data_IF_763783966811
#
_entry.id   IF_763783966811
#
_cell.length_a   1.000
_cell.length_b   1.000
_cell.length_c   1.000
_cell.angle_alpha   90.00
_cell.angle_beta   90.00
_cell.angle_gamma   90.00
#
_symmetry.space_group_name_H-M   'P 1'
#
loop_
_entity.id
_entity.type
_entity.pdbx_description
1 polymer ?
#
# COMPACT_ATOMS: atom_id res chain seq x y z
N UNK A 1 1.26 -20.79 -5.74
CA UNK A 1 1.41 -20.83 -4.49
C UNK A 1 2.68 -21.58 -3.74
N UNK A 2 3.27 -20.12 -2.68
CA UNK A 2 4.56 -20.79 -1.71
C UNK A 2 3.84 -21.30 -0.29
N UNK A 3 4.27 -22.17 -0.54
CA UNK A 3 3.95 -22.79 1.09
C UNK A 3 5.65 -22.75 1.95
N UNK A 4 5.69 -21.65 3.03
CA UNK A 4 6.43 -21.48 4.27
C UNK A 4 6.26 -22.57 4.91
N UNK A 5 7.66 -23.22 5.79
CA UNK A 5 7.32 -24.41 6.71
C UNK A 5 8.21 -23.29 7.64
N UNK A 6 8.00 -22.97 8.53
CA UNK A 6 9.17 -22.43 9.83
C UNK A 6 9.02 -23.31 10.99
N UNK A 7 10.42 -23.66 11.32
CA UNK A 7 10.31 -25.34 12.88
C UNK A 7 9.11 -26.28 11.94
N UNK A 8 9.53 -26.98 11.14
CA UNK A 8 9.36 -27.96 10.56
C UNK A 8 10.04 -29.05 10.93
N UNK A 9 9.61 -30.31 11.02
CA UNK A 9 10.24 -31.70 11.28
C UNK A 9 10.71 -32.05 12.74
N UNK A 10 9.61 -31.62 13.59
CA UNK A 10 10.27 -31.39 14.79
C UNK A 10 10.76 -30.22 14.97
N UNK A 11 10.60 -29.04 14.86
CA UNK A 11 11.23 -27.84 14.97
C UNK A 11 12.74 -28.22 14.58
N UNK A 12 13.14 -28.98 13.57
CA UNK A 12 14.32 -28.81 13.01
C UNK A 12 14.73 -27.98 12.18
N UNK A 13 13.80 -27.68 10.92
CA UNK A 13 14.03 -27.14 9.51
C UNK A 13 12.94 -26.26 9.33
N UNK A 14 13.28 -25.49 8.40
CA UNK A 14 12.79 -24.22 7.63
C UNK A 14 12.62 -24.33 6.07
N UNK A 15 11.25 -24.28 5.47
CA UNK A 15 11.57 -24.56 4.01
C UNK A 15 10.53 -24.14 3.33
N UNK A 16 11.06 -23.55 1.96
CA UNK A 16 9.95 -22.75 0.95
C UNK A 16 9.91 -24.19 -0.16
N UNK A 17 8.37 -24.26 -0.19
CA UNK A 17 7.79 -25.21 -1.47
C UNK A 17 7.18 -24.61 -2.11
N UNK A 18 7.15 -24.95 -3.44
CA UNK A 18 6.48 -24.07 -4.86
C UNK A 18 5.62 -25.29 -5.08
N UNK A 19 4.03 -24.83 -5.01
CA UNK A 19 2.66 -26.05 -5.73
C UNK A 19 2.84 -27.12 -5.38
N UNK A 20 3.04 -27.23 -3.66
CA UNK A 20 3.13 -28.57 -3.28
C UNK A 20 3.75 -29.77 -3.79
N UNK A 21 4.98 -29.55 -4.52
CA UNK A 21 5.72 -30.66 -5.07
C UNK A 21 6.94 -30.60 -4.28
N UNK A 22 7.49 -31.60 -4.51
CA UNK A 22 8.96 -32.08 -4.18
C UNK A 22 9.87 -31.92 -5.23
N UNK A 23 11.48 -31.48 -5.17
CA UNK A 23 11.80 -31.14 -3.91
C UNK A 23 11.08 -29.84 -3.42
N UNK A 24 11.39 -29.60 -1.91
CA UNK A 24 11.67 -28.15 -1.57
C UNK A 24 12.43 -27.39 -2.25
N UNK A 25 12.06 -25.96 -2.89
CA UNK A 25 12.81 -25.34 -2.98
C UNK A 25 13.83 -24.22 -2.80
N UNK A 26 13.50 -24.10 -1.35
CA UNK A 26 14.82 -23.37 -0.58
C UNK A 26 14.32 -24.69 0.62
N UNK A 27 15.74 -24.48 1.64
CA UNK A 27 15.67 -25.83 2.97
C UNK A 27 16.59 -24.91 4.20
N UNK A 28 16.94 -24.78 5.28
CA UNK A 28 17.81 -24.45 5.99
C UNK A 28 17.48 -25.27 7.35
N UNK A 29 18.29 -25.45 8.14
CA UNK A 29 18.59 -26.28 9.33
C UNK A 29 18.21 -24.32 10.39
N UNK A 30 17.16 -25.32 11.22
CA UNK A 30 16.48 -23.58 11.97
C UNK A 30 16.09 -24.91 13.54
N UNK A 31 17.06 -25.45 14.33
CA UNK A 31 16.85 -26.28 15.25
C UNK A 31 16.16 -25.35 16.20
N UNK A 32 15.19 -25.92 16.80
CA UNK A 32 14.51 -25.12 18.19
C UNK A 32 14.08 -23.95 18.10
N UNK A 33 13.61 -23.23 16.51
CA UNK A 33 13.08 -21.72 16.06
C UNK A 33 12.20 -21.53 16.77
N UNK A 34 10.80 -22.44 17.07
CA UNK A 34 9.59 -22.00 17.31
C UNK A 34 9.87 -22.36 18.58
N UNK A 35 8.70 -21.85 19.85
CA UNK A 35 8.89 -21.97 21.39
C UNK A 35 7.34 -22.28 21.56
N UNK A 36 7.54 -22.93 22.32
CA UNK A 36 5.78 -23.44 22.92
C UNK A 36 5.31 -22.49 24.64
N UNK A 37 6.46 -21.84 24.98
CA UNK A 37 6.53 -21.55 26.25
C UNK A 37 6.51 -19.91 25.97
N UNK A 38 7.04 -19.17 24.53
CA UNK A 38 7.24 -17.47 24.41
C UNK A 38 6.88 -17.48 22.74
N UNK A 39 6.02 -16.29 22.36
CA UNK A 39 6.27 -15.88 21.35
C UNK A 39 7.24 -15.70 21.20
N UNK A 40 7.30 -16.08 19.27
CA UNK A 40 8.51 -15.70 18.56
C UNK A 40 8.11 -14.66 17.13
N UNK A 41 8.95 -13.68 17.28
CA UNK A 41 8.63 -13.30 15.63
C UNK A 41 8.91 -13.17 14.60
N UNK A 42 8.43 -13.35 13.51
CA UNK A 42 9.50 -13.97 12.07
C UNK A 42 8.87 -12.67 11.34
N UNK A 43 9.25 -12.29 9.99
CA UNK A 43 9.10 -11.82 9.11
C UNK A 43 9.19 -12.81 8.09
N UNK A 44 7.78 -12.36 6.85
CA UNK A 44 8.02 -13.38 5.67
C UNK A 44 8.03 -11.88 4.79
N UNK A 45 9.07 -12.13 3.57
CA UNK A 45 8.70 -10.81 2.84
C UNK A 45 9.02 -11.26 1.29
N UNK A 46 8.16 -10.68 0.35
CA UNK A 46 8.35 -11.13 -0.98
C UNK A 46 8.66 -10.30 -2.03
N UNK A 47 9.25 -9.98 -2.97
CA UNK A 47 9.96 -8.98 -3.46
C UNK A 47 10.57 -8.97 -5.15
N UNK A 48 10.72 -9.05 -6.03
CA UNK A 48 10.97 -9.10 -7.40
C UNK A 48 11.05 -10.60 -7.76
N UNK A 49 10.07 -11.26 -7.12
CA UNK A 49 10.49 -13.02 -7.23
C UNK A 49 10.56 -13.71 -6.19
N UNK A 50 11.18 -13.07 -5.37
CA UNK A 50 12.50 -13.38 -4.35
C UNK A 50 11.34 -13.79 -3.17
N UNK A 51 11.50 -14.63 -2.36
CA UNK A 51 10.57 -14.87 -0.94
C UNK A 51 11.66 -14.85 -0.26
N UNK A 52 11.42 -14.20 0.91
CA UNK A 52 12.97 -14.16 1.75
C UNK A 52 11.73 -14.23 3.16
N UNK A 53 12.63 -14.98 4.56
CA UNK A 53 12.15 -15.35 5.68
C UNK A 53 13.41 -14.68 6.52
N UNK A 54 13.06 -13.80 7.84
CA UNK A 54 13.82 -13.59 8.99
C UNK A 54 13.29 -13.81 10.39
N UNK A 55 13.75 -13.75 11.01
CA UNK A 55 13.38 -13.19 12.79
C UNK A 55 12.77 -11.60 12.76
N UNK A 56 12.30 -11.90 13.70
CA UNK A 56 12.03 -10.07 14.24
C UNK A 56 12.83 -9.43 14.41
N UNK A 57 13.17 -8.53 14.29
CA UNK A 57 14.82 -7.46 15.18
C UNK A 57 15.83 -7.57 13.82
N UNK A 58 15.57 -8.98 13.75
CA UNK A 58 17.04 -9.35 12.57
C UNK A 58 16.56 -8.76 10.62
N UNK A 59 17.81 -8.04 10.62
CA UNK A 59 17.61 -8.08 8.46
C UNK A 59 18.09 -8.95 8.16
N UNK A 60 18.65 -9.57 8.43
CA UNK A 60 19.05 -10.96 8.03
C UNK A 60 18.08 -12.02 7.51
N UNK A 61 18.00 -12.44 6.07
CA UNK A 61 17.04 -13.64 6.00
C UNK A 61 17.83 -15.00 6.52
N UNK A 62 17.49 -15.75 7.63
CA UNK A 62 17.52 -17.48 7.59
C UNK A 62 17.00 -18.09 6.49
N UNK A 63 16.58 -17.90 5.48
CA UNK A 63 15.87 -18.84 4.64
C UNK A 63 15.62 -17.52 3.08
N UNK A 64 15.92 -17.92 1.88
CA UNK A 64 15.31 -17.19 1.06
C UNK A 64 15.34 -18.03 -0.32
N UNK A 65 14.73 -17.44 -1.39
CA UNK A 65 14.34 -18.44 -2.64
C UNK A 65 13.94 -17.21 -3.52
N UNK A 66 14.83 -17.39 -4.56
CA UNK A 66 14.38 -16.69 -5.88
C UNK A 66 13.29 -17.41 -7.17
N UNK A 67 12.25 -17.11 -7.58
CA UNK A 67 11.91 -17.57 -8.40
C UNK A 67 11.84 -17.47 -9.85
N UNK A 68 12.57 -18.80 -10.39
CA UNK A 68 12.52 -18.04 -11.94
C UNK A 68 11.99 -18.08 -12.84
N UNK A 69 10.09 -17.94 -12.24
CA UNK A 69 8.59 -18.12 -12.82
C UNK A 69 7.95 -17.30 -11.68
N UNK A 70 8.04 -16.27 -11.38
CA UNK A 70 7.52 -15.58 -10.04
C UNK A 70 5.87 -15.38 -10.39
N UNK A 71 5.25 -15.47 -9.39
CA UNK A 71 3.36 -14.67 -9.54
C UNK A 71 3.59 -14.09 -8.72
N UNK A 72 1.94 -13.06 -8.66
CA UNK A 72 1.32 -12.41 -7.48
C UNK A 72 0.83 -12.77 -6.62
N UNK A 73 1.41 -12.59 -5.09
CA UNK A 73 0.83 -12.75 -3.89
C UNK A 73 0.00 -12.09 -3.59
N UNK A 74 -1.35 -11.83 -3.57
CA UNK A 74 -2.70 -11.26 -3.31
C UNK A 74 -3.45 -12.07 -1.88
N UNK A 75 -2.75 -12.61 -1.39
CA UNK A 75 -3.29 -13.50 -0.52
C UNK A 75 -2.22 -14.77 0.39
N UNK A 76 -2.49 -14.50 1.86
CA UNK A 76 -2.39 -15.39 2.53
C UNK A 76 -3.00 -16.28 3.70
N UNK A 77 -2.34 -17.03 4.06
CA UNK A 77 -2.70 -17.88 5.42
C UNK A 77 -2.02 -18.30 6.09
N UNK A 78 -1.93 -18.95 7.38
CA UNK A 78 -1.64 -19.79 8.24
C UNK A 78 -2.41 -20.79 8.54
N UNK A 79 -1.26 -21.94 9.12
CA UNK A 79 -2.25 -23.38 9.67
C UNK A 79 -0.83 -23.79 10.35
N UNK A 80 -1.29 -24.76 11.52
CA UNK A 80 -0.44 -25.41 12.15
C UNK A 80 0.05 -26.36 10.77
N UNK A 81 1.31 -27.52 11.18
CA UNK A 81 1.73 -28.50 10.54
C UNK A 81 0.64 -29.86 11.55
N UNK A 82 1.05 -31.16 11.00
CA UNK A 82 0.37 -32.06 11.33
C UNK A 82 1.07 -32.32 12.79
N UNK A 83 -0.07 -32.59 13.59
CA UNK A 83 0.16 -32.65 14.89
C UNK A 83 0.51 -31.89 15.67
N UNK A 84 0.80 -30.43 15.17
CA UNK A 84 1.08 -29.39 16.36
C UNK A 84 -0.31 -28.83 16.55
N UNK A 85 -0.24 -27.86 17.19
CA UNK A 85 -1.04 -26.72 17.96
C UNK A 85 -0.27 -25.44 17.68
N UNK A 86 -0.69 -23.86 17.66
CA UNK A 86 0.00 -22.92 17.81
C UNK A 86 -1.01 -21.81 17.73
N UNK A 87 -0.66 -21.32 18.47
CA UNK A 87 -1.40 -19.35 18.63
C UNK A 87 -0.60 -18.43 17.12
N UNK A 88 -0.88 -17.16 17.11
CA UNK A 88 -0.16 -16.23 16.23
C UNK A 88 -1.24 -15.33 16.42
N UNK A 89 -0.35 -13.90 16.60
CA UNK A 89 -0.27 -12.49 16.14
C UNK A 89 0.16 -12.31 14.90
N UNK A 90 -0.87 -11.76 14.22
CA UNK A 90 -0.59 -10.96 12.89
C UNK A 90 -0.16 -10.07 12.81
N UNK A 91 1.09 -9.56 12.80
CA UNK A 91 1.47 -7.81 13.07
C UNK A 91 1.30 -7.35 10.91
N UNK A 92 0.64 -6.97 10.46
CA UNK A 92 0.88 -7.08 8.95
C UNK A 92 1.25 -5.43 8.86
N UNK A 93 2.68 -5.78 9.06
CA UNK A 93 3.86 -4.13 8.76
C UNK A 93 4.37 -4.63 7.64
N UNK A 94 3.45 -3.69 6.43
CA UNK A 94 3.96 -3.66 4.58
C UNK A 94 5.58 -3.45 5.10
N UNK A 95 6.44 -4.32 4.74
CA UNK A 95 7.89 -3.80 4.77
C UNK A 95 8.07 -3.50 3.23
N UNK A 96 7.47 -2.90 2.58
CA UNK A 96 7.38 -2.67 0.92
C UNK A 96 8.88 -2.38 0.60
N UNK A 97 9.24 -3.34 -0.62
CA UNK A 97 10.46 -2.87 -0.96
C UNK A 97 10.47 -3.94 -1.84
N UNK A 98 9.91 -4.58 -3.35
CA UNK A 98 9.68 -3.70 -4.27
C UNK A 98 8.44 -4.02 -4.88
N UNK A 99 8.16 -3.26 -5.82
CA UNK A 99 7.48 -3.38 -7.32
C UNK A 99 6.58 -4.97 -7.43
N UNK A 100 5.51 -4.61 -7.08
CA UNK A 100 4.63 -3.88 -7.85
C UNK A 100 3.02 -2.85 -7.58
N UNK A 101 4.37 -1.66 -7.57
CA UNK A 101 3.96 -0.41 -7.65
C UNK A 101 3.96 -0.22 -8.98
N UNK A 102 2.20 -0.11 -9.78
CA UNK A 102 1.98 0.52 -11.03
C UNK A 102 2.15 2.15 -10.52
N UNK A 103 3.14 2.64 -10.14
CA UNK A 103 3.97 4.10 -10.23
C UNK A 103 2.94 4.55 -11.77
N UNK A 104 1.75 5.67 -11.33
CA UNK A 104 1.56 6.26 -12.53
C UNK A 104 2.87 6.70 -13.64
N UNK A 105 2.76 6.52 -14.69
CA UNK A 105 3.60 6.61 -15.95
C UNK A 105 4.31 7.89 -15.96
N UNK A 106 4.52 8.69 -15.08
CA UNK A 106 5.52 10.04 -14.54
C UNK A 106 6.39 9.65 -15.04
N UNK A 107 7.41 10.61 -16.21
CA UNK A 107 8.95 10.73 -16.60
C UNK A 107 9.34 10.51 -14.82
N UNK A 108 10.37 9.65 -15.49
CA UNK A 108 11.71 9.59 -13.93
C UNK A 108 11.94 11.51 -13.89
N UNK A 109 11.96 11.49 -12.65
CA UNK A 109 12.51 13.01 -12.43
C UNK A 109 14.00 12.91 -12.69
N UNK A 110 14.41 14.05 -12.97
CA UNK A 110 15.52 14.67 -14.09
C UNK A 110 16.63 13.89 -12.55
N UNK A 111 17.83 13.59 -13.58
CA UNK A 111 18.77 13.01 -12.87
C UNK A 111 19.64 13.48 -11.41
N UNK A 112 19.37 13.56 -9.97
CA UNK A 112 20.03 14.65 -8.76
C UNK A 112 18.88 14.71 -7.93
N UNK A 113 18.07 14.09 -7.84
CA UNK A 113 16.81 13.81 -7.05
C UNK A 113 17.41 13.02 -5.76
N UNK A 114 18.15 13.63 -4.74
CA UNK A 114 18.41 12.64 -3.58
C UNK A 114 17.12 11.96 -2.89
N UNK A 115 17.19 10.88 -2.22
CA UNK A 115 16.32 10.29 -1.70
C UNK A 115 14.69 10.53 -1.26
N UNK A 116 13.82 9.54 -2.14
CA UNK A 116 12.14 9.45 -2.07
C UNK A 116 11.95 8.64 -1.37
N UNK A 117 12.00 9.41 -0.10
CA UNK A 117 11.48 8.65 1.56
C UNK A 117 10.40 7.67 1.58
N UNK A 118 10.65 6.20 1.63
CA UNK A 118 9.61 5.20 1.39
C UNK A 118 8.23 5.61 1.59
N UNK A 119 7.30 6.21 1.04
CA UNK A 119 6.21 6.36 0.87
C UNK A 119 5.64 4.64 0.19
N UNK A 120 4.80 4.60 0.66
CA UNK A 120 3.60 3.29 0.11
C UNK A 120 2.10 3.66 0.10
N UNK A 121 2.39 2.75 -1.24
CA UNK A 121 0.30 2.15 -1.26
C UNK A 121 -0.16 0.98 -0.71
N UNK A 122 -0.35 1.17 0.52
CA UNK A 122 -0.90 -0.25 1.02
C UNK A 122 -2.26 -0.44 0.68
N UNK A 123 -2.53 -1.58 0.05
CA UNK A 123 -3.67 -2.42 -0.55
C UNK A 123 -4.84 -2.39 1.09
N UNK A 124 -5.91 -1.81 1.59
CA UNK A 124 -6.89 -2.07 2.57
C UNK A 124 -8.21 -2.26 1.92
N UNK A 125 -9.28 -2.63 2.94
CA UNK A 125 -10.05 -3.34 2.82
C UNK A 125 -11.63 -2.58 4.34
N UNK A 126 -12.68 -2.57 4.12
CA UNK A 126 -13.34 -2.90 5.84
C UNK A 126 -13.02 -1.94 6.01
N UNK A 127 -12.38 -0.35 5.82
CA UNK A 127 -11.98 0.75 6.67
C UNK A 127 -10.72 0.42 7.90
N UNK A 128 -9.87 -0.63 7.60
CA UNK A 128 -8.45 -1.00 7.87
C UNK A 128 -7.95 0.59 7.24
N UNK A 129 -7.22 1.01 8.41
CA UNK A 129 -6.30 2.12 7.97
C UNK A 129 -4.84 1.87 8.79
N UNK A 130 -4.25 1.09 7.46
CA UNK A 130 -2.91 0.88 8.16
C UNK A 130 -1.79 1.58 9.16
N UNK A 131 -0.62 1.11 9.64
CA UNK A 131 0.38 1.79 10.69
C UNK A 131 1.16 3.08 9.44
N UNK A 132 1.58 4.21 9.90
CA UNK A 132 1.78 5.32 9.15
C UNK A 132 0.83 5.57 8.26
N UNK A 133 -0.94 5.32 8.15
CA UNK A 133 -1.33 6.14 6.99
C UNK A 133 -1.24 7.76 6.96
N UNK A 134 -1.04 8.42 6.03
CA UNK A 134 -1.07 10.09 5.85
C UNK A 134 -2.57 10.21 5.97
N UNK A 135 -2.79 11.18 7.00
CA UNK A 135 -3.95 11.67 7.16
C UNK A 135 -4.05 13.20 6.18
N UNK A 136 -5.15 13.52 5.37
CA UNK A 136 -5.72 14.39 4.48
C UNK A 136 -6.13 15.50 4.96
N UNK A 137 -7.04 14.52 5.85
CA UNK A 137 -8.35 15.80 5.83
C UNK A 137 -9.33 15.73 7.04
N UNK A 138 -10.15 16.08 7.03
CA UNK A 138 -11.38 15.62 8.28
C UNK A 138 -12.32 15.50 7.77
N UNK A 139 -13.20 14.80 8.41
CA UNK A 139 -15.12 14.72 7.93
C UNK A 139 -15.82 14.40 9.06
N UNK A 140 -16.14 14.85 9.99
CA UNK A 140 -16.79 14.59 11.70
C UNK A 140 -15.73 13.37 12.05
N UNK A 141 -14.92 12.85 11.12
CA UNK A 141 -13.56 11.92 11.87
C UNK A 141 -12.20 11.98 11.03
N UNK A 142 -11.18 11.92 11.14
CA UNK A 142 -10.24 11.71 9.91
C UNK A 142 -10.30 11.36 8.65
N UNK A 143 -9.55 11.90 8.12
CA UNK A 143 -9.62 10.95 6.39
C UNK A 143 -8.41 10.56 5.82
N UNK A 144 -8.17 9.72 5.41
CA UNK A 144 -6.94 9.30 4.66
C UNK A 144 -6.89 9.18 3.53
N UNK A 145 -5.51 9.36 3.13
CA UNK A 145 -5.13 9.20 1.55
C UNK A 145 -5.27 8.39 0.93
N UNK A 146 -6.33 7.79 0.06
CA UNK A 146 -6.34 6.81 -0.74
C UNK A 146 -6.39 7.09 -1.81
N UNK A 147 -6.39 5.80 -2.73
CA UNK A 147 -6.73 5.61 -4.38
C UNK A 147 -7.17 4.25 -4.19
N UNK A 148 -8.24 4.43 -5.69
CA UNK A 148 -8.75 3.03 -6.06
C UNK A 148 -9.27 3.25 -7.41
N UNK A 149 -9.22 1.86 -8.19
CA UNK A 149 -9.80 1.56 -9.16
C UNK A 149 -11.40 2.08 -9.66
N UNK A 150 -11.77 2.69 -10.86
CA UNK A 150 -13.07 2.35 -10.88
C UNK A 150 -13.13 3.28 -12.85
N UNK A 151 -13.26 2.65 -13.70
CA UNK A 151 -13.83 2.79 -14.94
C UNK A 151 -12.40 3.25 -16.11
N UNK A 152 -11.19 1.80 -15.30
CA UNK A 152 -9.89 1.96 -16.11
C UNK A 152 -9.07 3.03 -15.95
N UNK A 153 -9.47 3.68 -14.73
CA UNK A 153 -8.51 5.06 -13.88
C UNK A 153 -8.27 4.66 -12.77
N UNK A 154 -7.00 4.90 -12.38
CA UNK A 154 -6.63 4.91 -10.61
C UNK A 154 -6.35 6.09 -10.03
N UNK A 155 -7.67 6.35 -9.10
CA UNK A 155 -8.52 7.52 -8.65
C UNK A 155 -7.94 7.88 -7.41
N UNK A 156 -6.89 8.97 -6.93
CA UNK A 156 -6.92 9.37 -5.83
C UNK A 156 -8.08 10.06 -5.31
N UNK A 157 -8.41 9.51 -4.01
CA UNK A 157 -9.54 10.09 -3.03
C UNK A 157 -9.72 10.07 -1.61
N UNK A 158 -10.88 9.81 -0.80
CA UNK A 158 -10.65 9.96 0.62
C UNK A 158 -10.95 8.55 1.13
N UNK A 159 -10.39 8.25 2.17
CA UNK A 159 -10.81 7.05 3.12
C UNK A 159 -11.42 6.97 4.29
N UNK A 160 -12.59 7.09 4.47
CA UNK A 160 -13.59 7.51 5.54
C UNK A 160 -13.51 6.05 6.60
N UNK A 161 -12.64 5.69 8.06
CA UNK A 161 -12.85 4.30 8.11
C UNK A 161 -14.00 4.11 8.52
N UNK A 162 -14.97 5.16 9.25
CA UNK A 162 -16.07 4.65 9.75
C UNK A 162 -17.12 4.50 8.53
N UNK A 163 -16.70 4.59 7.24
CA UNK A 163 -17.95 4.16 6.49
C UNK A 163 -17.20 2.88 5.71
N UNK A 164 -15.83 2.19 6.02
CA UNK A 164 -15.73 1.72 5.48
C UNK A 164 -15.29 1.52 3.70
N UNK A 165 -15.13 2.89 3.43
CA UNK A 165 -15.31 3.31 2.21
C UNK A 165 -13.88 4.49 2.13
N UNK A 166 -13.09 4.15 0.66
CA UNK A 166 -12.83 5.11 -0.47
C UNK A 166 -13.31 5.46 -1.40
N UNK A 167 -13.48 7.10 -1.28
CA UNK A 167 -14.33 7.75 -2.18
C UNK A 167 -13.42 8.05 -3.02
N UNK A 168 -13.78 7.88 -4.94
CA UNK A 168 -13.03 8.74 -5.29
C UNK A 168 -14.45 9.36 -6.94
N UNK A 169 -13.58 10.56 -7.04
CA UNK A 169 -14.73 11.34 -8.33
C UNK A 169 -14.52 11.09 -9.59
N UNK A 170 -15.69 10.76 -10.00
CA UNK A 170 -15.19 10.23 -11.61
C UNK A 170 -16.64 10.33 -12.51
N UNK A 171 -17.03 10.97 -13.21
CA UNK A 171 -17.68 11.00 -14.63
C UNK A 171 -18.62 11.95 -13.68
N UNK A 172 -18.69 13.30 -12.95
CA UNK A 172 -19.77 13.77 -12.61
C UNK A 172 -20.12 13.48 -10.90
N UNK A 173 -19.63 11.96 -10.60
CA UNK A 173 -20.20 11.56 -9.35
C UNK A 173 -19.15 11.26 -8.59
N UNK A 174 -20.06 10.85 -7.47
CA UNK A 174 -19.08 10.41 -5.98
C UNK A 174 -19.17 8.86 -6.31
N UNK A 175 -18.26 7.83 -5.60
CA UNK A 175 -18.22 6.54 -6.48
C UNK A 175 -17.70 6.17 -4.56
N UNK A 176 -18.25 5.26 -4.05
CA UNK A 176 -17.78 4.88 -3.40
C UNK A 176 -16.71 3.47 -3.43
N UNK A 177 -15.51 2.60 -2.90
CA UNK A 177 -14.96 1.67 -3.07
C UNK A 177 -14.64 1.02 -1.81
N UNK A 178 -14.69 -0.57 -1.54
CA UNK A 178 -14.54 -1.24 -0.52
C UNK A 178 -13.12 -1.93 -0.56
N UNK A 179 -12.74 -2.13 -1.56
CA UNK A 179 -11.40 -2.32 -2.13
C UNK A 179 -10.14 -1.03 -2.33
N UNK A 180 -9.29 -0.21 -1.95
CA UNK A 180 -8.32 1.03 -1.90
C UNK A 180 -7.53 0.48 -1.42
N UNK A 181 -6.26 1.21 -2.21
CA UNK A 181 -5.16 1.59 -1.30
C UNK A 181 -5.15 2.76 -0.37
N UNK A 182 -4.40 2.92 0.76
CA UNK A 182 -4.08 4.12 1.50
C UNK A 182 -2.59 4.57 1.59
N UNK A 183 -2.21 5.52 1.54
CA UNK A 183 -0.68 6.03 1.19
C UNK A 183 -0.32 5.93 2.86
N UNK A 184 0.67 5.17 2.67
CA UNK A 184 1.99 4.81 3.87
C UNK A 184 2.85 5.60 4.07
N UNK A 185 3.64 5.68 5.44
CA UNK A 185 5.30 6.30 5.25
C UNK A 185 5.86 7.05 4.95
N UNK A 186 5.03 8.04 4.73
CA UNK A 186 5.33 9.48 4.55
C UNK A 186 4.62 11.02 5.32
N UNK A 187 5.17 11.61 5.52
CA UNK A 187 5.12 12.95 6.16
C UNK A 187 4.60 14.57 4.98
N UNK A 188 3.89 14.32 4.12
CA UNK A 188 4.17 15.19 3.18
C UNK A 188 3.80 16.41 3.53
N UNK A 189 3.84 17.79 2.81
CA UNK A 189 3.16 19.10 2.63
C UNK A 189 2.07 19.28 2.21
N UNK A 190 1.44 19.83 2.39
CA UNK A 190 0.14 20.48 1.43
C UNK A 190 0.62 22.01 1.26
N UNK A 191 0.66 22.38 -0.31
CA UNK A 191 1.18 23.62 -0.60
C UNK A 191 -0.01 24.10 -1.24
N UNK A 192 -0.52 25.30 -0.90
CA UNK A 192 -1.57 26.26 -1.88
C UNK A 192 -1.08 26.18 -3.11
N UNK A 193 -2.05 26.04 -4.38
CA UNK A 193 -1.80 26.43 -5.16
C UNK A 193 -3.16 26.33 -6.39
N UNK A 194 -3.30 26.87 -7.16
CA UNK A 194 -4.29 26.87 -8.40
C UNK A 194 -3.98 26.34 -9.89
N UNK A 195 -5.19 26.12 -10.01
CA UNK A 195 -4.65 25.29 -12.19
C UNK A 195 -4.40 24.21 -12.27
N UNK A 196 -3.66 24.42 -13.15
CA UNK A 196 -2.72 23.19 -13.62
C UNK A 196 -0.78 23.10 -13.00
N UNK A 197 -0.79 24.68 -11.69
CA UNK A 197 0.64 24.95 -11.05
C UNK A 197 0.97 23.09 -10.06
N UNK A 198 1.47 22.27 -10.92
CA UNK A 198 1.94 21.57 -9.99
C UNK A 198 2.95 21.26 -9.93
N UNK A 199 3.67 21.43 -8.70
CA UNK A 199 5.03 21.76 -8.25
C UNK A 199 5.66 20.29 -8.46
N UNK A 200 7.56 20.44 -9.00
CA UNK A 200 7.85 19.69 -9.28
C UNK A 200 8.58 17.90 -8.26
N UNK A 201 8.10 18.61 -7.22
CA UNK A 201 8.03 17.58 -5.91
C UNK A 201 6.62 17.06 -5.80
N UNK A 202 5.42 17.52 -6.31
CA UNK A 202 3.91 16.90 -6.12
C UNK A 202 4.13 15.13 -6.25
N UNK A 203 3.53 14.57 -5.29
CA UNK A 203 3.59 12.94 -5.17
C UNK A 203 2.52 12.77 -6.75
N UNK A 204 2.81 11.71 -7.53
CA UNK A 204 1.67 11.72 -7.75
C UNK A 204 1.43 10.48 -7.41
N UNK A 205 -0.63 10.27 -8.02
CA UNK A 205 -1.22 9.18 -6.69
C UNK A 205 -2.57 8.65 -7.71
N UNK A 206 -2.07 8.51 -8.70
CA UNK A 206 -3.14 8.16 -9.75
C UNK A 206 -2.99 8.27 -11.48
N UNK A 207 -4.07 8.08 -12.40
CA UNK A 207 -3.27 8.02 -13.95
C UNK A 207 -5.15 7.85 -14.03
N UNK A 208 -5.54 8.79 -15.23
CA UNK A 208 -6.43 8.67 -15.77
C UNK A 208 -6.78 7.04 -17.41
N UNK A 209 -7.56 7.20 -17.26
CA UNK A 209 -8.11 5.88 -18.40
C UNK A 209 -6.75 5.86 -19.97
N UNK A 210 -6.23 7.48 -19.92
CA UNK A 210 -5.55 7.74 -21.41
C UNK A 210 -4.00 7.59 -20.42
N UNK A 211 -3.91 7.58 -18.80
CA UNK A 211 -2.55 7.54 -18.46
C UNK A 211 -2.13 9.09 -18.41
N UNK A 212 -2.69 9.91 -17.89
CA UNK A 212 -2.85 11.23 -17.16
C UNK A 212 -2.45 10.85 -16.36
N UNK A 213 -1.31 11.09 -15.91
CA UNK A 213 -0.75 11.41 -14.37
C UNK A 213 -1.87 11.79 -13.69
N UNK A 214 -2.62 11.81 -12.44
CA UNK A 214 -3.46 12.30 -11.10
C UNK A 214 -2.30 12.82 -10.01
N UNK A 215 -2.98 13.62 -9.36
CA UNK A 215 -2.20 14.01 -8.05
C UNK A 215 -3.14 14.29 -6.73
N UNK A 216 -2.39 13.82 -5.45
CA UNK A 216 -3.73 14.31 -4.37
C UNK A 216 -4.10 16.17 -4.04
N UNK A 217 -5.20 16.19 -3.99
CA UNK A 217 -5.19 17.37 -3.92
C UNK A 217 -6.01 16.99 -2.39
N UNK A 218 -6.37 18.57 -1.88
CA UNK A 218 -7.72 18.70 -0.97
C UNK A 218 -8.21 20.05 -0.90
N UNK A 219 -9.26 20.41 -0.52
CA UNK A 219 -9.58 21.57 -0.78
C UNK A 219 -10.78 21.94 0.90
N UNK A 220 -10.80 22.82 1.42
CA UNK A 220 -11.84 23.30 2.60
C UNK A 220 -13.24 23.46 1.53
N UNK A 221 -13.75 22.40 2.01
CA UNK A 221 -15.31 22.40 1.51
C UNK A 221 -16.45 22.46 2.57
N UNK A 222 -17.14 23.66 2.43
CA UNK A 222 -18.30 23.42 3.97
C UNK A 222 -16.87 23.84 5.17
N UNK A 223 -17.41 22.48 6.56
CA UNK A 223 -16.84 22.04 7.39
C UNK A 223 -15.50 21.71 7.38
N UNK A 224 -15.47 20.59 6.35
CA UNK A 224 -14.45 19.95 6.33
C UNK A 224 -13.11 19.67 5.39
N UNK A 225 -12.06 19.29 5.71
CA UNK A 225 -11.07 19.74 4.63
C UNK A 225 -10.95 17.83 4.26
N UNK A 226 -11.62 17.79 2.65
CA UNK A 226 -11.99 16.34 2.29
C UNK A 226 -10.32 16.60 0.70
N UNK A 227 -10.06 15.34 0.86
CA UNK A 227 -9.09 14.93 -0.39
C UNK A 227 -10.01 14.66 -1.62
N UNK A 228 -8.96 14.71 -2.62
CA UNK A 228 -9.66 14.30 -3.97
C UNK A 228 -8.10 14.24 -5.22
N UNK A 229 -8.93 14.19 -6.57
CA UNK A 229 -7.94 13.98 -7.30
C UNK A 229 -7.46 15.72 -8.33
N UNK A 230 -6.73 15.85 -8.30
CA UNK A 230 -6.09 16.98 -9.12
C UNK A 230 -5.64 16.47 -10.34
N UNK A 231 -6.66 16.93 -11.56
CA UNK A 231 -6.34 16.47 -12.74
C UNK A 231 -5.71 17.75 -13.62
N UNK A 232 -4.30 18.12 -14.35
CA UNK A 232 -3.42 19.09 -15.29
C UNK A 232 -4.24 19.12 -16.01
N UNK A 233 -4.76 18.50 -16.83
CA UNK A 233 -5.18 19.32 -18.32
C UNK A 233 -6.85 19.60 -17.94
N UNK A 234 -7.32 19.48 -16.81
CA UNK A 234 -8.42 19.92 -16.56
C UNK A 234 -8.43 21.64 -15.58
N UNK A 235 -7.34 21.09 -15.28
CA UNK A 235 -6.90 22.87 -14.44
C UNK A 235 -7.74 22.73 -13.25
N UNK A 236 -8.01 21.44 -12.10
CA UNK A 236 -8.52 21.70 -11.06
C UNK A 236 -8.32 20.48 -10.17
N UNK A 237 -8.95 20.36 -8.74
CA UNK A 237 -8.95 20.19 -8.08
C UNK A 237 -10.34 19.17 -8.16
N UNK A 238 -10.96 18.13 -7.97
CA UNK A 238 -12.28 17.45 -7.81
C UNK A 238 -12.31 17.06 -6.66
N UNK A 239 -13.41 16.95 -5.81
CA UNK A 239 -13.40 16.16 -4.75
C UNK A 239 -14.77 15.30 -4.93
N UNK A 240 -14.51 13.98 -4.09
CA UNK A 240 -15.61 13.58 -4.02
C UNK A 240 -16.50 14.03 -2.70
N UNK A 241 -18.30 14.87 -3.07
CA UNK A 241 -18.53 15.03 -1.82
C UNK A 241 -19.97 15.25 -2.21
N UNK A 242 -21.10 14.64 -1.26
CA UNK A 242 -22.32 14.65 -0.96
C UNK A 242 -23.46 13.87 -2.53
N UNK A 243 -22.21 12.68 -2.88
CA UNK A 243 -22.99 11.89 -4.21
C UNK A 243 -22.13 12.46 -5.64
N UNK A 244 -21.49 13.64 -5.69
CA UNK A 244 -21.13 14.45 -6.56
C UNK A 244 -19.67 14.28 -6.67
N UNK A 245 -19.28 15.03 -8.04
CA UNK A 245 -17.55 15.17 -8.43
C UNK A 245 -17.69 16.75 -8.21
N UNK A 246 -16.88 17.28 -7.43
CA UNK A 246 -17.19 18.81 -7.36
C UNK A 246 -15.88 19.54 -7.46
N UNK A 247 -15.86 19.95 -8.53
CA UNK A 247 -14.03 20.96 -9.23
C UNK A 247 -14.03 22.13 -8.68
N UNK A 248 -12.75 22.42 -7.84
CA UNK A 248 -12.01 23.73 -7.23
C UNK A 248 -10.57 23.46 -8.07
N UNK A 249 -10.60 25.03 -8.89
CA UNK A 249 -9.59 25.46 -9.13
C UNK A 249 -8.26 25.94 -8.26
N UNK A 250 -8.73 26.49 -6.86
CA UNK A 250 -7.80 26.36 -5.68
C UNK A 250 -7.99 25.51 -4.78
N UNK A 251 -6.68 25.35 -4.87
CA UNK A 251 -6.56 23.60 -3.63
C UNK A 251 -5.54 23.65 -3.13
N UNK A 252 -5.21 22.93 -2.20
CA UNK A 252 -3.65 22.52 -1.65
C UNK A 252 -3.35 21.43 -2.12
N UNK A 253 -2.19 21.41 -2.60
CA UNK A 253 -1.13 19.84 -3.51
C UNK A 253 -0.30 19.42 -2.46
N UNK A 254 -0.57 17.91 -2.49
CA UNK A 254 0.21 17.09 -1.75
C UNK A 254 1.74 16.87 -2.21
N UNK A 255 2.80 17.46 -1.65
CA UNK A 255 4.03 17.38 -1.80
C UNK A 255 5.01 16.74 -1.07
N UNK A 256 6.28 16.16 -1.49
CA UNK A 256 7.35 15.61 -0.64
C UNK A 256 8.16 17.02 0.30
N UNK A 257 8.03 16.93 1.44
CA UNK A 257 9.51 16.90 2.56
C UNK A 257 10.81 17.09 1.71
N UNK A 258 11.34 18.22 1.39
CA UNK A 258 12.38 18.49 1.33
C UNK A 258 13.77 18.29 2.55
#
# INVERSE_FOLDING_TARGET
MYEVFIGGWSNSKSVIRKNRTKPDVAEVDTPDILSADEMRGFWIRWDDGVISVGKEGESSAFLTYADPEPFGIGYFGVCTGWGASGEWLIEAICVGGHDRYVNPSAPPPPSGVTDIGDFCWCDASGGVIPPGAVEGGKDDESLYVGRAYHEGALLPGKVKPGHAVCYVAWGGGEHGKTEYQVLCGCNPVWVPTTGNNIPHNAIPAGETEDGEPLYVGRVQHEDTVTIGKVQPSHSVCYIPYGGAEVAFPEYEIMVQQN
#
